data_IF_680895165230
#
_entry.id   IF_680895165230
#
_cell.length_a   1.000
_cell.length_b   1.000
_cell.length_c   1.000
_cell.angle_alpha   90.00
_cell.angle_beta   90.00
_cell.angle_gamma   90.00
#
_symmetry.space_group_name_H-M   'P 1'
#
loop_
_entity.id
_entity.type
_entity.pdbx_description
1 polymer ?
#
# COMPACT_ATOMS: atom_id res chain seq x y z
N UNK A 1 -76.87 9.58 34.77
CA UNK A 1 -76.30 10.25 35.82
C UNK A 1 -75.27 9.27 37.14
N UNK A 2 -74.39 8.60 36.59
CA UNK A 2 -73.40 8.28 37.39
C UNK A 2 -72.14 8.02 36.74
N UNK A 3 -71.39 8.77 36.91
CA UNK A 3 -69.90 8.86 37.40
C UNK A 3 -68.75 8.11 37.35
N UNK A 4 -68.18 9.01 36.18
CA UNK A 4 -66.68 8.55 35.89
C UNK A 4 -65.82 8.27 36.98
N UNK A 5 -65.02 7.13 36.83
CA UNK A 5 -63.99 6.94 38.25
C UNK A 5 -62.93 7.03 37.28
N UNK A 6 -62.15 7.56 37.27
CA UNK A 6 -60.62 7.57 36.37
C UNK A 6 -59.94 6.98 37.25
N UNK A 7 -59.00 5.69 37.27
CA UNK A 7 -58.30 5.10 38.34
C UNK A 7 -56.99 5.49 37.76
N UNK A 8 -56.14 6.33 38.37
CA UNK A 8 -54.91 6.63 38.34
C UNK A 8 -54.25 5.69 39.04
N UNK A 9 -52.51 5.59 38.72
CA UNK A 9 -51.70 5.20 39.13
C UNK A 9 -51.07 3.63 39.10
N UNK A 10 -49.82 3.50 39.16
CA UNK A 10 -48.52 3.76 39.33
C UNK A 10 -47.84 2.76 38.51
N UNK A 11 -47.15 3.75 37.93
CA UNK A 11 -45.80 3.23 36.50
C UNK A 11 -44.83 3.21 37.81
N UNK A 12 -44.44 1.95 38.20
CA UNK A 12 -43.49 1.12 39.18
C UNK A 12 -41.98 1.21 37.80
N UNK A 13 -41.37 2.04 38.27
CA UNK A 13 -39.89 2.24 37.75
C UNK A 13 -38.98 1.31 38.40
N UNK A 14 -39.01 0.04 37.37
CA UNK A 14 -37.35 -0.47 37.66
C UNK A 14 -36.19 -0.08 36.92
N UNK A 15 -35.60 1.04 38.10
CA UNK A 15 -34.09 1.26 37.42
C UNK A 15 -33.42 0.32 36.65
N UNK A 16 -33.73 -0.39 35.57
CA UNK A 16 -32.67 -1.06 35.19
C UNK A 16 -31.07 -0.49 34.95
N UNK A 17 -30.33 -0.14 36.39
CA UNK A 17 -28.48 -0.36 35.88
C UNK A 17 -27.94 -0.85 35.45
N UNK A 18 -27.45 -0.31 33.62
CA UNK A 18 -26.60 -1.16 32.92
C UNK A 18 -25.50 -1.16 33.66
N UNK A 19 -24.91 -1.85 33.99
CA UNK A 19 -23.44 -2.55 34.40
C UNK A 19 -22.65 -1.92 32.91
N UNK A 20 -22.07 -0.88 33.17
CA UNK A 20 -21.27 -0.76 31.56
C UNK A 20 -20.00 -1.85 31.35
N UNK A 21 -20.50 -2.75 30.36
CA UNK A 21 -19.39 -3.04 29.70
C UNK A 21 -18.02 -2.83 29.35
N UNK A 22 -16.75 -3.39 30.29
CA UNK A 22 -15.87 -2.73 30.49
C UNK A 22 -15.33 -3.09 28.76
N UNK A 23 -15.27 -1.76 28.28
CA UNK A 23 -14.35 -1.63 26.84
C UNK A 23 -13.31 -2.41 27.25
N UNK A 24 -13.44 -4.01 27.25
CA UNK A 24 -11.93 -4.16 26.60
C UNK A 24 -11.39 -3.93 25.54
N UNK A 25 -10.28 -2.84 25.48
CA UNK A 25 -9.54 -2.10 24.37
C UNK A 25 -9.45 -3.09 23.59
N UNK A 26 -9.71 -3.47 22.17
CA UNK A 26 -9.12 -4.38 21.73
C UNK A 26 -8.06 -3.61 20.51
N UNK A 27 -7.25 -3.36 21.03
CA UNK A 27 -5.71 -2.92 20.64
C UNK A 27 -5.78 -3.67 18.88
N UNK A 28 -5.84 -2.92 18.22
CA UNK A 28 -6.29 -3.25 16.27
C UNK A 28 -4.73 -2.71 16.48
N UNK A 29 -3.85 -3.78 16.96
CA UNK A 29 -2.32 -3.42 16.58
C UNK A 29 -2.45 -3.20 14.85
N UNK A 30 -2.63 -1.99 14.67
CA UNK A 30 -2.72 -1.31 13.45
C UNK A 30 -1.77 -1.79 11.94
N UNK A 31 -2.28 -3.05 11.16
CA UNK A 31 -1.64 -3.42 10.38
C UNK A 31 -1.22 -1.88 9.46
N UNK A 32 0.36 -2.06 9.27
CA UNK A 32 1.44 -1.10 8.86
C UNK A 32 0.78 -1.35 7.33
N UNK A 33 -0.26 -1.11 6.70
CA UNK A 33 -0.20 -1.16 5.29
C UNK A 33 0.79 -0.06 4.40
N UNK A 34 1.98 -0.61 3.98
CA UNK A 34 2.67 0.03 3.15
C UNK A 34 2.55 1.13 2.51
N UNK A 35 2.19 2.41 3.00
CA UNK A 35 1.56 3.49 2.11
C UNK A 35 2.07 3.93 0.91
N UNK A 36 0.46 4.67 0.20
CA UNK A 36 1.23 5.07 -1.05
C UNK A 36 2.29 5.81 -1.49
N UNK A 37 2.91 5.95 -2.88
CA UNK A 37 3.82 6.87 -2.50
C UNK A 37 3.30 8.79 -2.82
N UNK A 38 3.96 9.68 -1.67
CA UNK A 38 3.95 10.61 -1.76
C UNK A 38 3.82 11.63 -2.99
N UNK A 39 3.02 12.57 -3.29
CA UNK A 39 3.45 13.52 -4.35
C UNK A 39 4.42 14.03 -4.72
N UNK A 40 5.37 14.70 -3.11
CA UNK A 40 6.47 15.30 -3.84
C UNK A 40 7.89 13.66 -3.85
N UNK A 41 8.82 13.94 -5.02
CA UNK A 41 9.72 12.95 -5.04
C UNK A 41 10.35 13.08 -4.08
N UNK A 42 11.47 11.97 -3.80
CA UNK A 42 12.63 12.21 -3.16
C UNK A 42 13.83 12.17 -3.80
N UNK A 43 14.67 12.99 -3.19
CA UNK A 43 15.79 13.50 -3.39
C UNK A 43 16.75 12.52 -4.12
N UNK A 44 16.86 11.24 -3.12
CA UNK A 44 17.66 10.07 -3.69
C UNK A 44 17.42 9.23 -4.93
N UNK A 45 18.37 8.86 -5.24
CA UNK A 45 17.70 7.96 -6.96
C UNK A 45 18.64 7.15 -6.95
N UNK A 46 18.47 5.58 -7.66
CA UNK A 46 19.18 4.53 -7.59
C UNK A 46 19.06 3.97 -8.95
N UNK A 47 20.06 3.53 -9.65
CA UNK A 47 19.79 3.30 -10.80
C UNK A 47 19.39 1.50 -10.76
N UNK A 48 18.64 1.47 -11.75
CA UNK A 48 18.04 -0.07 -11.87
C UNK A 48 18.67 -0.68 -13.02
N UNK A 49 19.44 -1.73 -12.40
CA UNK A 49 20.21 -2.60 -13.90
C UNK A 49 19.46 -4.55 -13.66
N UNK A 50 19.57 -4.81 -15.18
CA UNK A 50 19.49 -5.78 -15.04
C UNK A 50 20.14 -7.43 -14.12
N UNK A 51 19.98 -7.83 -14.00
CA UNK A 51 21.03 -9.06 -13.07
C UNK A 51 21.76 -9.96 -14.32
N UNK A 52 21.20 -10.00 -15.03
CA UNK A 52 21.85 -11.18 -15.97
C UNK A 52 22.83 -10.55 -16.86
N UNK A 53 22.62 -9.30 -17.34
CA UNK A 53 23.23 -8.65 -18.47
C UNK A 53 24.13 -7.60 -17.73
N UNK A 54 23.56 -6.82 -16.86
CA UNK A 54 23.91 -5.77 -16.40
C UNK A 54 23.30 -4.32 -17.00
N UNK A 55 22.45 -4.50 -18.05
CA UNK A 55 22.54 -3.63 -18.67
C UNK A 55 21.16 -2.46 -17.84
N UNK A 56 21.10 -0.95 -18.01
CA UNK A 56 20.97 -0.14 -17.23
C UNK A 56 19.00 -0.31 -17.56
N UNK A 57 17.96 -0.48 -16.49
CA UNK A 57 16.79 -0.37 -16.96
C UNK A 57 15.97 0.84 -16.88
N UNK A 58 16.42 1.20 -15.69
CA UNK A 58 15.58 2.60 -15.25
C UNK A 58 16.53 3.24 -14.45
N UNK A 59 16.51 4.64 -14.28
CA UNK A 59 16.84 5.47 -13.08
C UNK A 59 15.17 6.02 -12.11
N UNK A 60 15.11 5.45 -10.98
CA UNK A 60 14.00 5.83 -10.22
C UNK A 60 14.79 6.18 -8.68
N UNK A 61 13.51 7.24 -8.10
CA UNK A 61 13.51 8.24 -7.11
C UNK A 61 12.98 7.47 -6.04
N UNK A 62 13.72 7.06 -5.36
CA UNK A 62 13.59 6.28 -4.15
C UNK A 62 14.18 6.76 -3.04
N UNK A 63 13.22 6.72 -1.96
CA UNK A 63 13.54 7.68 -0.49
C UNK A 63 14.12 7.29 0.62
N UNK A 64 14.32 5.48 0.76
CA UNK A 64 15.20 5.02 1.46
C UNK A 64 16.64 4.96 0.77
N UNK A 65 16.68 5.51 -0.39
CA UNK A 65 17.81 4.75 -1.16
C UNK A 65 18.36 3.06 -1.76
N UNK A 66 19.19 3.06 -1.45
CA UNK A 66 19.72 1.33 -2.27
C UNK A 66 19.50 0.48 -0.82
N UNK A 67 19.49 1.05 0.22
CA UNK A 67 19.44 0.17 1.44
C UNK A 67 18.38 -0.81 1.54
N UNK A 68 16.65 -0.97 0.65
CA UNK A 68 15.68 -1.34 0.58
C UNK A 68 15.37 -2.54 -0.21
N UNK A 69 15.16 -3.24 -0.30
CA UNK A 69 15.00 -4.28 -1.59
C UNK A 69 13.73 -3.95 -2.23
N UNK A 70 13.68 -3.85 -3.75
CA UNK A 70 13.18 -2.71 -4.37
C UNK A 70 12.14 -3.78 -5.25
N UNK A 71 10.53 -4.11 -4.28
CA UNK A 71 10.07 -5.04 -5.12
C UNK A 71 8.74 -4.24 -5.57
N UNK A 72 8.78 -3.06 -5.69
CA UNK A 72 7.22 -2.02 -6.53
C UNK A 72 8.45 -1.02 -6.84
N UNK A 73 7.83 -0.52 -8.23
CA UNK A 73 8.24 0.51 -8.87
C UNK A 73 7.40 1.48 -9.12
N UNK A 74 6.90 2.44 -8.56
CA UNK A 74 5.44 2.93 -9.35
C UNK A 74 5.70 4.23 -10.51
N UNK A 75 5.22 4.48 -11.60
CA UNK A 75 5.47 3.89 -13.14
C UNK A 75 6.17 6.07 -12.81
N UNK A 76 5.00 6.51 -12.17
CA UNK A 76 5.56 8.28 -11.38
C UNK A 76 6.65 8.56 -11.10
N UNK A 77 7.49 7.35 -10.27
CA UNK A 77 8.61 7.72 -9.78
C UNK A 77 10.07 7.45 -10.43
N UNK A 78 9.67 6.86 -11.85
CA UNK A 78 10.71 6.76 -12.57
C UNK A 78 11.05 7.93 -13.46
N UNK A 79 12.44 8.17 -13.31
CA UNK A 79 12.92 9.35 -13.48
C UNK A 79 13.39 8.95 -15.00
N UNK A 80 14.09 8.12 -15.39
CA UNK A 80 14.25 8.04 -17.12
C UNK A 80 13.85 6.45 -16.83
N UNK A 81 13.33 5.99 -18.27
CA UNK A 81 13.31 4.58 -18.89
C UNK A 81 14.27 4.74 -20.00
N UNK A 82 14.63 3.40 -19.78
CA UNK A 82 15.93 3.00 -20.57
C UNK A 82 15.87 1.81 -21.56
N UNK A 83 14.01 1.34 -21.92
CA UNK A 83 13.31 -0.39 -22.02
C UNK A 83 12.68 0.36 -22.94
N UNK A 84 13.11 -0.09 -23.98
CA UNK A 84 12.03 -0.23 -25.33
C UNK A 84 10.64 -1.09 -25.29
N UNK A 85 10.58 -2.03 -24.69
CA UNK A 85 9.25 -2.59 -24.65
C UNK A 85 9.58 -2.78 -22.86
N UNK A 86 7.97 -2.24 -22.50
CA UNK A 86 7.56 -2.55 -21.01
C UNK A 86 7.98 -3.84 -20.41
N UNK A 87 8.45 -4.17 -19.39
CA UNK A 87 8.83 -5.40 -18.55
C UNK A 87 10.00 -6.41 -19.05
N UNK A 88 10.52 -6.26 -20.45
CA UNK A 88 11.41 -6.45 -21.25
C UNK A 88 13.00 -6.30 -21.11
N UNK A 89 13.61 -6.98 -20.76
CA UNK A 89 15.25 -6.24 -21.04
C UNK A 89 15.77 -6.20 -22.63
N UNK A 90 16.03 -4.42 -22.57
CA UNK A 90 16.23 -3.55 -24.05
C UNK A 90 17.69 -4.63 -24.67
N UNK A 91 18.29 -5.54 -24.01
CA UNK A 91 19.26 -6.07 -24.08
C UNK A 91 18.62 -7.51 -25.18
N UNK A 92 19.43 -7.05 -26.56
CA UNK A 92 18.93 -8.53 -27.84
C UNK A 92 19.28 -9.48 -27.36
N UNK A 93 20.74 -10.23 -26.68
CA UNK A 93 21.02 -11.55 -25.74
C UNK A 93 20.41 -11.72 -25.11
N UNK A 94 19.50 -10.66 -24.37
CA UNK A 94 19.10 -10.90 -22.69
C UNK A 94 17.94 -11.44 -23.08
N UNK A 95 16.80 -10.47 -23.20
CA UNK A 95 15.37 -10.66 -23.66
C UNK A 95 14.75 -11.05 -22.05
N UNK A 96 15.12 -11.08 -21.18
CA UNK A 96 15.11 -11.53 -19.62
C UNK A 96 13.28 -10.57 -19.28
N UNK A 97 12.37 -11.07 -18.89
CA UNK A 97 11.01 -10.50 -18.02
C UNK A 97 11.68 -10.22 -17.09
N UNK A 98 11.70 -9.02 -16.72
CA UNK A 98 12.48 -8.75 -15.20
C UNK A 98 11.01 -8.20 -14.27
N UNK A 99 9.95 -7.86 -15.06
CA UNK A 99 8.85 -7.13 -14.11
C UNK A 99 7.40 -7.81 -14.92
N UNK A 100 6.44 -7.40 -13.81
CA UNK A 100 5.10 -7.53 -14.58
C UNK A 100 4.25 -6.25 -14.26
N UNK A 101 3.86 -6.11 -14.60
CA UNK A 101 2.50 -4.73 -14.35
C UNK A 101 1.90 -4.71 -13.64
N UNK A 102 1.24 -4.47 -13.22
CA UNK A 102 0.20 -4.48 -11.90
C UNK A 102 -0.42 -3.26 -11.51
N UNK A 103 -1.55 -3.18 -10.60
CA UNK A 103 -1.85 -2.01 -10.22
C UNK A 103 -1.69 -2.11 -8.73
N UNK A 104 -0.70 -1.50 -8.32
CA UNK A 104 -0.55 -0.70 -6.73
C UNK A 104 -0.95 0.01 -5.97
N UNK A 105 -2.22 0.14 -5.21
CA UNK A 105 -2.63 0.99 -4.05
C UNK A 105 -3.98 1.96 -5.52
N UNK A 106 -4.22 1.93 -6.31
CA UNK A 106 -4.77 1.85 -7.42
C UNK A 106 -3.88 2.79 -8.50
N UNK A 107 -2.31 2.70 -8.38
CA UNK A 107 -1.65 3.27 -9.13
C UNK A 107 -0.97 2.33 -10.10
N UNK A 108 -0.39 2.74 -11.10
CA UNK A 108 0.31 2.26 -12.01
C UNK A 108 1.56 1.81 -11.53
N UNK A 109 2.10 0.84 -11.56
CA UNK A 109 3.14 0.16 -11.42
C UNK A 109 4.09 -1.19 -11.52
N UNK A 110 5.17 -1.18 -11.67
CA UNK A 110 5.97 -2.65 -11.74
C UNK A 110 6.30 -3.67 -10.52
N UNK A 111 5.82 -4.45 -10.96
CA UNK A 111 6.29 -5.56 -9.88
C UNK A 111 7.68 -6.18 -10.07
N UNK A 112 8.54 -6.35 -9.55
CA UNK A 112 9.75 -6.58 -10.14
C UNK A 112 9.79 -7.66 -9.92
N UNK A 113 10.28 -8.76 -10.87
CA UNK A 113 10.83 -10.36 -10.62
C UNK A 113 11.80 -10.20 -9.46
N UNK A 114 12.04 -11.26 -8.24
CA UNK A 114 12.99 -10.78 -7.35
C UNK A 114 14.15 -11.57 -7.80
N UNK A 115 15.10 -11.38 -7.88
CA UNK A 115 16.89 -11.56 -8.25
C UNK A 115 16.75 -11.56 -10.06
N UNK A 116 15.94 -10.89 -10.81
CA UNK A 116 16.07 -10.18 -12.04
C UNK A 116 17.03 -8.74 -12.33
N UNK A 117 16.83 -8.22 -11.13
CA UNK A 117 17.41 -6.79 -10.75
C UNK A 117 18.42 -6.54 -10.04
N UNK A 118 18.95 -5.84 -10.12
CA UNK A 118 20.53 -5.26 -9.15
C UNK A 118 20.12 -3.76 -8.74
N UNK A 119 20.18 -2.99 -7.54
CA UNK A 119 20.29 -1.58 -7.52
C UNK A 119 21.14 -1.48 -7.40
N UNK A 120 21.84 -0.29 -7.65
CA UNK A 120 23.32 0.24 -7.52
C UNK A 120 23.08 1.94 -7.42
#
# INVERSE_FOLDING_TARGET
MRLMTIILATAAGTSFRLQGASRSSLRITQTRLFAAPRKKLPSRRVDISCASCGQKLFRYAKGNGAGSRLVKVYKERIVKDFTGSPCVCPNTDCGVEFCREVVIKGRPAFKIVQGKVVMK
#
